data_IF_559915219306
#
_entry.id   IF_559915219306
#
_cell.length_a   1.000
_cell.length_b   1.000
_cell.length_c   1.000
_cell.angle_alpha   90.00
_cell.angle_beta   90.00
_cell.angle_gamma   90.00
#
_symmetry.space_group_name_H-M   'P 1'
#
loop_
_entity.id
_entity.type
_entity.pdbx_description
1 polymer ?
#
# COMPACT_ATOMS: atom_id res chain seq x y z
N UNK A 1 -4.17 15.52 46.75
CA UNK A 1 -2.84 16.13 46.90
C UNK A 1 -2.32 14.38 46.18
N UNK A 2 -1.92 14.90 44.63
CA UNK A 2 -1.19 13.53 44.26
C UNK A 2 -0.22 14.27 43.93
N UNK A 3 1.55 13.87 44.22
CA UNK A 3 2.62 14.70 43.84
C UNK A 3 3.62 13.40 44.02
N UNK A 4 4.54 13.61 43.02
CA UNK A 4 6.43 12.61 43.08
C UNK A 4 5.67 11.37 42.81
N UNK A 5 6.68 10.56 42.36
CA UNK A 5 7.76 9.60 42.47
C UNK A 5 7.92 9.17 40.65
N UNK A 6 8.67 9.92 39.79
CA UNK A 6 9.31 9.54 38.81
C UNK A 6 10.80 9.95 39.27
N UNK A 7 11.70 9.30 39.35
CA UNK A 7 13.24 9.48 39.34
C UNK A 7 13.67 8.32 39.07
N UNK A 8 15.03 8.31 38.13
CA UNK A 8 16.43 6.83 38.29
C UNK A 8 15.98 5.81 37.61
N UNK A 9 16.04 5.49 36.74
CA UNK A 9 17.45 4.70 35.98
C UNK A 9 18.11 4.83 34.57
N UNK A 10 18.96 5.58 34.50
CA UNK A 10 19.67 5.95 33.51
C UNK A 10 21.12 6.47 33.96
N UNK A 11 22.03 5.37 34.72
CA UNK A 11 23.57 5.79 34.40
C UNK A 11 24.10 4.12 34.65
N UNK A 12 24.68 3.75 33.84
CA UNK A 12 26.31 3.23 34.13
C UNK A 12 26.65 1.64 33.21
N UNK A 13 27.01 2.36 31.82
CA UNK A 13 28.18 1.30 31.28
C UNK A 13 28.62 2.64 30.22
N UNK A 14 30.04 2.62 30.61
CA UNK A 14 31.11 3.18 30.03
C UNK A 14 32.29 2.70 31.04
N UNK A 15 33.02 1.67 30.86
CA UNK A 15 33.90 1.22 31.08
C UNK A 15 35.14 1.31 29.96
N UNK A 16 36.10 1.41 30.02
CA UNK A 16 37.55 1.70 29.16
C UNK A 16 38.35 0.65 29.52
N UNK A 17 38.93 -0.29 28.50
CA UNK A 17 39.77 -0.85 28.78
C UNK A 17 40.87 -1.46 27.85
N UNK A 18 41.82 -1.09 26.87
CA UNK A 18 42.96 -1.68 26.41
C UNK A 18 42.90 -2.52 25.41
N UNK A 19 43.33 -2.00 24.10
CA UNK A 19 43.89 -3.43 23.26
C UNK A 19 44.66 -4.36 23.47
N UNK A 20 44.96 -5.30 22.52
CA UNK A 20 45.72 -5.50 21.55
C UNK A 20 45.44 -5.99 20.14
N UNK A 21 46.32 -5.45 19.58
CA UNK A 21 46.76 -5.97 17.71
C UNK A 21 47.18 -7.14 17.28
N UNK A 22 45.91 -8.15 16.78
CA UNK A 22 46.10 -8.93 15.80
C UNK A 22 45.76 -8.91 14.07
N UNK A 23 46.64 -8.51 13.76
CA UNK A 23 46.79 -9.23 12.12
C UNK A 23 46.17 -10.34 12.07
N UNK A 24 45.09 -10.07 11.38
CA UNK A 24 44.31 -11.47 10.43
C UNK A 24 44.17 -11.13 9.18
N UNK A 25 44.91 -11.59 8.17
CA UNK A 25 44.47 -11.30 7.02
C UNK A 25 43.81 -12.49 6.57
N UNK A 26 42.31 -12.05 6.48
CA UNK A 26 41.51 -12.54 5.14
C UNK A 26 40.77 -11.81 4.02
N UNK A 27 41.54 -12.65 2.89
CA UNK A 27 40.88 -12.23 1.67
C UNK A 27 39.42 -12.30 1.21
N UNK A 28 38.54 -12.01 1.57
CA UNK A 28 37.24 -12.07 1.16
C UNK A 28 37.29 -11.21 -0.26
N UNK A 29 37.03 -11.98 -0.74
CA UNK A 29 36.83 -11.49 -2.68
C UNK A 29 34.80 -11.58 -2.40
N UNK A 30 34.70 -10.57 -2.16
CA UNK A 30 32.85 -9.91 -2.87
C UNK A 30 32.70 -10.10 -3.56
N UNK A 31 32.28 -11.23 -4.02
CA UNK A 31 31.41 -11.17 -5.32
C UNK A 31 30.09 -10.64 -4.72
N UNK A 32 30.32 -9.18 -4.98
CA UNK A 32 29.04 -8.22 -5.31
C UNK A 32 28.55 -8.17 -6.56
N UNK A 33 27.39 -9.11 -6.21
CA UNK A 33 26.74 -9.21 -7.85
C UNK A 33 26.10 -7.69 -7.88
N UNK A 34 26.60 -7.75 -9.22
CA UNK A 34 26.71 -6.42 -10.15
C UNK A 34 25.58 -5.60 -9.19
N UNK A 35 25.11 -4.53 -9.41
CA UNK A 35 24.30 -3.60 -9.36
C UNK A 35 23.27 -4.19 -10.62
N UNK A 36 22.12 -4.58 -10.63
CA UNK A 36 20.88 -4.83 -11.48
C UNK A 36 20.48 -3.25 -12.14
N UNK A 37 21.52 -3.35 -13.23
CA UNK A 37 21.85 -1.53 -13.90
C UNK A 37 20.71 -1.85 -15.23
N UNK A 38 19.27 -1.44 -15.24
CA UNK A 38 18.68 -1.55 -16.52
C UNK A 38 19.05 -0.91 -17.42
N UNK A 39 19.78 -1.35 -18.93
CA UNK A 39 19.87 -0.99 -19.77
C UNK A 39 19.23 0.16 -20.59
N UNK A 40 19.92 1.15 -20.94
CA UNK A 40 19.16 2.36 -21.19
C UNK A 40 18.08 1.74 -22.62
N UNK A 41 18.00 0.33 -22.82
CA UNK A 41 16.73 0.30 -24.04
C UNK A 41 16.42 -0.43 -22.61
N UNK A 42 16.54 -1.31 -21.96
CA UNK A 42 14.93 -1.73 -21.27
C UNK A 42 14.37 -0.53 -20.29
N UNK A 43 14.99 0.59 -20.10
CA UNK A 43 14.63 1.51 -19.48
C UNK A 43 13.93 2.76 -20.26
N UNK A 44 14.10 2.74 -21.80
CA UNK A 44 13.45 3.50 -22.69
C UNK A 44 12.05 2.49 -22.95
N UNK A 45 11.70 0.91 -23.27
CA UNK A 45 11.13 0.55 -23.51
C UNK A 45 10.05 0.65 -22.13
N UNK A 46 10.71 0.28 -20.88
CA UNK A 46 9.64 0.69 -19.87
C UNK A 46 8.88 2.00 -19.85
N UNK A 47 9.78 2.85 -20.39
CA UNK A 47 8.90 4.50 -20.70
C UNK A 47 8.17 4.23 -21.55
N UNK A 48 8.23 3.87 -22.70
CA UNK A 48 7.71 3.89 -24.32
C UNK A 48 6.11 2.94 -23.73
N UNK A 49 6.87 2.06 -22.78
CA UNK A 49 5.18 1.39 -22.39
C UNK A 49 4.21 2.21 -21.70
N UNK A 50 4.90 3.16 -20.88
CA UNK A 50 3.75 3.64 -20.31
C UNK A 50 3.08 5.08 -20.87
N UNK A 51 4.31 5.60 -21.78
CA UNK A 51 3.66 6.73 -22.76
C UNK A 51 2.68 6.22 -24.02
N UNK A 52 2.78 4.95 -24.55
CA UNK A 52 2.28 4.49 -25.48
C UNK A 52 0.68 3.90 -24.48
N UNK A 53 0.68 3.70 -23.38
CA UNK A 53 -0.53 3.64 -22.67
C UNK A 53 -1.76 5.05 -22.66
N UNK A 54 -0.67 6.66 -22.50
CA UNK A 54 -1.58 7.55 -22.72
C UNK A 54 -1.81 8.49 -23.90
N UNK A 55 -1.57 7.83 -24.65
CA UNK A 55 -1.46 8.73 -26.48
C UNK A 55 -3.02 8.11 -27.16
N UNK A 56 -3.40 7.25 -27.12
CA UNK A 56 -4.86 7.10 -27.63
C UNK A 56 -6.06 7.81 -28.18
N UNK A 57 -5.63 8.99 -28.25
CA UNK A 57 -6.50 10.39 -28.38
C UNK A 57 -5.67 11.11 -29.95
N UNK A 58 -6.16 10.50 -31.05
CA UNK A 58 -5.33 11.41 -32.12
C UNK A 58 -6.96 10.91 -33.12
N UNK A 59 -7.73 12.15 -33.56
CA UNK A 59 -8.06 12.09 -34.94
C UNK A 59 -7.66 11.94 -35.70
N UNK A 60 -7.79 11.17 -36.98
CA UNK A 60 -7.84 11.87 -38.41
C UNK A 60 -8.64 10.68 -39.38
N UNK A 61 -9.47 11.40 -40.06
CA UNK A 61 -9.97 10.60 -41.18
C UNK A 61 -9.56 9.63 -41.80
N UNK A 62 -10.47 9.23 -43.04
CA UNK A 62 -10.80 8.00 -44.40
C UNK A 62 -10.94 7.12 -44.41
N UNK A 63 -12.22 6.91 -45.15
CA UNK A 63 -12.79 5.32 -45.54
C UNK A 63 -12.17 4.19 -46.51
N UNK A 64 -12.87 3.60 -47.14
CA UNK A 64 -13.79 2.23 -46.44
C UNK A 64 -13.61 0.90 -46.18
N UNK A 65 -14.22 0.07 -45.75
CA UNK A 65 -14.47 -1.25 -46.11
C UNK A 65 -14.70 -2.81 -45.41
N UNK A 66 -16.23 -2.91 -44.88
CA UNK A 66 -16.63 -3.97 -44.64
C UNK A 66 -16.00 -4.93 -43.17
N UNK A 67 -17.79 -4.28 -42.56
CA UNK A 67 -18.07 -5.34 -42.01
C UNK A 67 -17.49 -6.56 -40.66
N UNK A 68 -17.79 -6.42 -39.35
CA UNK A 68 -17.88 -7.58 -38.80
C UNK A 68 -18.59 -6.63 -37.20
N UNK A 69 -19.38 -6.32 -36.86
CA UNK A 69 -20.44 -6.52 -35.75
C UNK A 69 -19.56 -6.87 -34.81
N UNK A 70 -18.32 -7.15 -33.99
CA UNK A 70 -18.28 -6.95 -32.47
C UNK A 70 -18.85 -5.83 -31.64
N UNK A 71 -19.78 -6.13 -30.62
CA UNK A 71 -20.25 -5.02 -29.74
C UNK A 71 -19.20 -5.39 -28.89
N UNK A 72 -18.33 -3.86 -29.38
CA UNK A 72 -17.22 -3.05 -28.85
C UNK A 72 -18.02 -2.64 -27.72
N UNK A 73 -17.80 -3.77 -26.51
CA UNK A 73 -18.19 -3.15 -25.03
C UNK A 73 -17.28 -2.13 -24.97
N UNK A 74 -17.69 -1.00 -25.15
CA UNK A 74 -17.28 0.67 -24.65
C UNK A 74 -17.41 0.49 -23.26
N UNK A 75 -16.91 0.37 -22.43
CA UNK A 75 -16.65 -0.30 -20.90
C UNK A 75 -15.52 0.69 -20.48
N UNK A 76 -14.85 1.53 -21.23
CA UNK A 76 -13.72 2.08 -20.86
C UNK A 76 -13.64 3.21 -19.51
N UNK A 77 -13.92 2.60 -18.85
CA UNK A 77 -13.82 2.94 -17.31
C UNK A 77 -12.71 2.52 -16.86
N UNK A 78 -11.83 2.65 -17.05
CA UNK A 78 -10.55 2.46 -16.52
C UNK A 78 -10.69 2.28 -14.66
N UNK A 79 -10.54 1.42 -14.50
CA UNK A 79 -10.75 0.62 -12.97
C UNK A 79 -9.72 1.92 -11.99
N UNK A 80 -10.02 2.44 -11.62
CA UNK A 80 -9.03 3.43 -11.22
C UNK A 80 -8.57 2.95 -9.33
N UNK A 81 -7.18 2.46 -9.14
CA UNK A 81 -7.58 2.75 -7.75
C UNK A 81 -6.73 3.86 -6.64
N UNK A 82 -7.53 4.10 -5.91
CA UNK A 82 -6.78 5.40 -5.15
C UNK A 82 -6.04 5.25 -4.03
N UNK A 83 -5.43 6.53 -3.93
CA UNK A 83 -4.11 6.34 -3.62
C UNK A 83 -4.24 6.08 -1.59
N UNK A 84 -3.39 5.50 -1.27
CA UNK A 84 -3.87 5.37 0.57
C UNK A 84 -2.39 5.76 0.68
N UNK A 85 -2.81 6.97 1.91
CA UNK A 85 -2.08 7.85 2.77
C UNK A 85 -1.15 7.11 4.15
N UNK A 86 -2.15 6.36 4.30
CA UNK A 86 -1.65 6.10 5.61
C UNK A 86 -2.05 6.95 7.19
N UNK A 87 -3.35 7.29 6.93
CA UNK A 87 -3.98 8.18 7.76
C UNK A 87 -4.83 7.39 8.39
N UNK A 88 -5.18 7.92 10.09
CA UNK A 88 -5.54 7.12 11.35
C UNK A 88 -7.11 7.42 10.59
N UNK A 89 -7.49 8.23 10.06
CA UNK A 89 -9.13 7.91 9.52
C UNK A 89 -9.22 6.89 8.05
N UNK A 90 -8.20 6.31 7.44
CA UNK A 90 -8.61 5.87 5.89
C UNK A 90 -8.68 4.20 7.03
N UNK A 91 -9.52 3.75 6.09
CA UNK A 91 -9.85 2.47 6.12
C UNK A 91 -8.98 1.28 5.09
N UNK A 92 -7.52 0.86 6.00
CA UNK A 92 -6.88 0.01 4.87
C UNK A 92 -7.41 -1.22 4.60
N UNK A 93 -8.61 -1.80 5.32
CA UNK A 93 -9.55 -3.13 4.76
C UNK A 93 -10.63 -2.53 3.55
N UNK A 94 -10.81 -1.33 3.48
CA UNK A 94 -11.46 -0.63 2.21
C UNK A 94 -10.61 -0.72 1.58
N UNK A 95 -9.33 -0.42 1.63
CA UNK A 95 -8.60 -0.04 0.05
C UNK A 95 -7.74 -1.36 -0.11
N UNK A 96 -7.57 -2.31 0.85
CA UNK A 96 -7.08 -3.81 0.36
C UNK A 96 -8.22 -4.52 -0.27
N UNK A 97 -9.99 -4.37 0.17
CA UNK A 97 -10.79 -4.49 -0.94
C UNK A 97 -11.19 -4.10 -2.00
N UNK A 98 -10.92 -2.88 -2.42
CA UNK A 98 -10.44 -2.45 -3.47
C UNK A 98 -9.36 -2.59 -4.67
N UNK A 99 -8.41 -2.66 -4.26
CA UNK A 99 -7.57 -2.97 -4.62
C UNK A 99 -7.49 -4.87 -4.91
N UNK A 100 -8.15 -5.54 -4.32
CA UNK A 100 -8.44 -6.82 -5.18
C UNK A 100 -9.39 -7.04 -5.92
N UNK A 101 -10.39 -6.33 -5.93
CA UNK A 101 -11.67 -6.42 -7.14
C UNK A 101 -10.34 -5.96 -8.27
N UNK A 102 -9.63 -5.03 -8.21
CA UNK A 102 -8.63 -4.23 -9.60
C UNK A 102 -8.07 -5.45 -9.62
N UNK A 103 -7.08 -5.77 -8.61
CA UNK A 103 -6.35 -7.10 -9.09
C UNK A 103 -6.95 -8.07 -9.94
N UNK A 104 -8.52 -8.32 -9.66
CA UNK A 104 -9.23 -9.34 -10.34
C UNK A 104 -9.41 -8.47 -11.41
N UNK A 105 -9.97 -7.72 -11.96
CA UNK A 105 -10.69 -7.07 -12.94
C UNK A 105 -9.11 -6.78 -13.88
N UNK A 106 -8.01 -6.84 -13.74
CA UNK A 106 -6.59 -6.40 -14.57
C UNK A 106 -5.95 -7.65 -14.86
N UNK A 107 -6.15 -8.88 -14.22
CA UNK A 107 -6.13 -10.10 -14.42
C UNK A 107 -4.42 -10.09 -14.58
N UNK A 108 -3.98 -9.51 -13.20
CA UNK A 108 -2.49 -9.79 -12.77
C UNK A 108 -2.26 -10.79 -11.90
N UNK A 109 -1.60 -11.74 -12.31
CA UNK A 109 -0.97 -13.14 -11.47
C UNK A 109 -0.11 -12.92 -10.84
N UNK A 110 0.99 -12.20 -11.39
CA UNK A 110 2.26 -11.88 -10.77
C UNK A 110 2.63 -12.01 -9.20
N UNK A 111 2.72 -12.24 -8.33
CA UNK A 111 2.46 -11.62 -6.77
C UNK A 111 3.43 -10.07 -6.98
N UNK A 112 4.99 -10.04 -7.35
CA UNK A 112 5.76 -9.22 -7.39
C UNK A 112 5.44 -8.06 -8.20
N UNK A 113 4.92 -8.10 -9.32
CA UNK A 113 3.95 -6.79 -10.46
C UNK A 113 3.03 -6.52 -9.15
N UNK A 114 2.34 -7.07 -8.63
CA UNK A 114 0.91 -7.08 -7.40
C UNK A 114 1.50 -5.99 -6.57
N UNK A 115 2.78 -6.58 -6.19
CA UNK A 115 3.26 -5.70 -4.74
C UNK A 115 4.10 -4.44 -5.31
N UNK A 116 4.76 -4.02 -6.44
CA UNK A 116 4.98 -2.99 -7.03
C UNK A 116 3.88 -1.78 -7.30
N UNK A 117 2.72 -2.43 -7.89
CA UNK A 117 1.73 -1.76 -8.01
C UNK A 117 0.95 -1.28 -6.97
N UNK A 118 0.75 -1.75 -5.73
CA UNK A 118 0.26 -1.83 -4.56
C UNK A 118 1.31 -0.44 -4.19
N UNK A 119 2.14 -0.72 -3.94
CA UNK A 119 3.71 0.32 -3.57
C UNK A 119 3.31 2.11 -4.15
N UNK A 120 3.04 1.41 -5.22
CA UNK A 120 3.19 2.93 -6.40
C UNK A 120 1.71 3.79 -6.20
N UNK A 121 0.68 3.06 -5.29
CA UNK A 121 -0.77 3.63 -4.85
C UNK A 121 -0.01 3.60 -3.37
N UNK A 122 1.01 3.41 -2.68
CA UNK A 122 1.00 4.02 -1.64
C UNK A 122 1.75 6.00 -1.64
N UNK A 123 1.17 6.34 -0.59
CA UNK A 123 1.56 7.59 -0.75
C UNK A 123 1.50 8.18 1.24
N UNK A 124 2.92 9.45 0.91
CA UNK A 124 3.21 9.88 2.61
C UNK A 124 3.49 8.65 3.73
N UNK A 125 2.62 8.63 4.63
CA UNK A 125 3.05 7.72 5.22
C UNK A 125 3.24 6.02 5.44
N UNK A 126 2.35 5.74 4.52
CA UNK A 126 2.40 4.78 3.79
C UNK A 126 3.44 4.46 3.32
N UNK A 127 4.02 4.90 2.27
CA UNK A 127 4.66 4.97 1.21
C UNK A 127 6.35 5.42 2.16
N UNK A 128 6.74 6.01 3.16
CA UNK A 128 7.87 5.72 4.27
C UNK A 128 7.85 5.01 4.89
N UNK A 129 6.64 4.70 5.62
CA UNK A 129 6.62 2.77 6.25
C UNK A 129 7.05 1.92 5.44
N UNK A 130 6.90 1.94 4.09
CA UNK A 130 7.38 0.79 2.85
C UNK A 130 8.96 0.87 2.70
N UNK A 131 9.11 1.59 2.32
CA UNK A 131 10.87 2.08 2.38
C UNK A 131 11.63 1.62 3.68
N UNK A 132 11.10 1.87 4.79
CA UNK A 132 11.57 1.20 5.97
C UNK A 132 11.37 -0.01 6.27
N UNK A 133 10.44 -0.88 6.23
CA UNK A 133 10.15 -2.11 5.84
C UNK A 133 10.69 -2.62 5.03
N UNK A 134 10.96 -2.49 3.84
CA UNK A 134 11.77 -3.29 2.95
C UNK A 134 13.03 -2.91 3.22
N UNK A 135 14.10 -2.63 3.55
CA UNK A 135 14.83 -2.75 4.07
C UNK A 135 15.46 -3.81 5.13
N UNK A 136 14.11 -4.12 5.62
CA UNK A 136 14.77 -5.23 7.13
C UNK A 136 13.91 -6.44 6.70
N UNK A 137 13.43 -6.70 5.25
CA UNK A 137 12.71 -7.75 4.51
C UNK A 137 13.71 -8.33 3.67
N UNK A 138 14.11 -9.63 3.32
CA UNK A 138 15.28 -9.70 2.69
C UNK A 138 14.60 -9.86 0.89
N UNK A 139 13.21 -10.06 0.95
CA UNK A 139 12.60 -9.66 -0.52
C UNK A 139 11.29 -8.95 -0.10
N UNK A 140 10.90 -7.93 -0.24
CA UNK A 140 9.48 -7.56 0.25
C UNK A 140 8.33 -7.49 -0.97
N UNK A 141 9.10 -8.76 -2.25
CA UNK A 141 8.21 -8.04 -3.19
C UNK A 141 7.90 -9.96 -4.00
N UNK A 142 7.92 -10.28 -3.25
CA UNK A 142 7.87 -12.21 -3.20
C UNK A 142 6.86 -12.51 -2.96
N UNK A 143 5.77 -12.17 -1.88
CA UNK A 143 4.61 -12.67 -1.47
C UNK A 143 3.77 -11.56 -1.06
N UNK A 144 2.56 -11.85 -1.58
CA UNK A 144 1.67 -10.78 -1.42
C UNK A 144 0.61 -10.96 -0.01
N UNK A 145 0.83 -12.08 0.43
CA UNK A 145 0.26 -12.31 1.77
C UNK A 145 1.12 -11.78 2.76
N UNK A 146 2.27 -12.07 2.93
CA UNK A 146 3.22 -11.32 3.82
C UNK A 146 3.22 -9.60 3.59
N UNK A 147 3.03 -9.32 2.35
CA UNK A 147 2.80 -7.57 2.23
C UNK A 147 1.65 -7.14 2.92
N UNK A 148 0.73 -7.81 2.36
CA UNK A 148 -0.69 -7.57 2.77
C UNK A 148 -0.96 -7.71 4.35
N UNK A 149 -0.24 -8.28 4.95
CA UNK A 149 -0.49 -8.56 6.72
C UNK A 149 0.34 -7.70 7.37
N UNK A 150 1.75 -7.60 6.74
CA UNK A 150 1.88 -6.12 7.22
C UNK A 150 1.72 -4.87 7.19
N UNK A 151 0.54 -4.78 6.05
CA UNK A 151 0.50 -3.26 5.75
C UNK A 151 -0.90 -2.90 6.44
N UNK A 152 -1.59 -4.36 6.96
CA UNK A 152 -2.67 -4.43 7.91
C UNK A 152 -2.45 -4.21 9.40
N UNK A 153 -1.55 -5.08 9.58
CA UNK A 153 -0.75 -5.06 11.08
C UNK A 153 -0.40 -3.33 11.52
N UNK A 154 0.31 -3.06 10.04
CA UNK A 154 0.59 -1.23 10.33
C UNK A 154 -0.28 0.01 10.94
N UNK A 155 -1.20 -0.56 9.76
CA UNK A 155 -2.37 1.13 9.74
C UNK A 155 -3.40 0.38 10.25
N UNK A 156 -4.15 -1.01 10.01
CA UNK A 156 -5.23 -1.49 11.14
C UNK A 156 -5.22 -0.96 12.61
N UNK A 157 -6.47 0.25 12.94
CA UNK A 157 -6.04 0.93 14.21
C UNK A 157 -6.96 -0.20 14.93
N UNK A 158 -6.17 -0.72 16.56
CA UNK A 158 -6.98 -1.34 17.01
C UNK A 158 -8.28 -0.84 17.91
N UNK A 159 -8.70 0.04 17.64
CA UNK A 159 -9.82 1.19 18.27
C UNK A 159 -10.67 1.15 16.80
N UNK A 160 -10.95 0.83 15.96
CA UNK A 160 -11.81 0.55 14.59
C UNK A 160 -13.45 0.22 15.49
N UNK A 161 -13.38 -1.18 16.32
CA UNK A 161 -14.36 -1.54 16.96
C UNK A 161 -14.83 -0.69 17.65
N UNK A 162 -13.75 -0.98 18.63
CA UNK A 162 -14.31 0.55 19.69
C UNK A 162 -15.15 2.29 19.15
N UNK A 163 -14.43 2.31 18.15
CA UNK A 163 -15.30 3.85 17.46
C UNK A 163 -16.23 3.65 17.13
N UNK A 164 -16.41 2.29 16.52
CA UNK A 164 -17.64 2.20 16.04
C UNK A 164 -18.71 2.23 16.67
N UNK A 165 -18.63 1.18 17.75
CA UNK A 165 -19.38 1.25 18.95
C UNK A 165 -20.06 2.54 19.71
N UNK A 166 -19.01 3.13 19.99
CA UNK A 166 -18.89 4.16 20.27
C UNK A 166 -20.11 5.32 19.13
N UNK A 167 -19.77 5.19 18.11
CA UNK A 167 -20.31 5.82 16.77
C UNK A 167 -22.02 5.36 16.95
N UNK A 168 -21.84 3.98 17.56
CA UNK A 168 -23.62 3.81 17.04
C UNK A 168 -24.73 3.98 18.56
N UNK A 169 -23.83 4.55 19.73
CA UNK A 169 -24.66 5.05 20.47
C UNK A 169 -24.39 6.47 21.01
N UNK A 170 -23.54 7.53 19.92
CA UNK A 170 -23.87 8.75 19.86
C UNK A 170 -25.02 9.52 18.76
N UNK A 171 -25.69 8.59 17.26
CA UNK A 171 -26.10 9.24 16.72
C UNK A 171 -27.51 9.55 17.42
N UNK A 172 -27.94 10.66 17.62
CA UNK A 172 -29.31 10.83 18.15
C UNK A 172 -29.72 11.35 16.94
N UNK A 173 -31.30 11.35 16.19
CA UNK A 173 -32.21 12.13 15.32
C UNK A 173 -32.20 13.62 15.33
N UNK A 174 -31.07 14.44 14.08
CA UNK A 174 -31.02 15.28 14.44
C UNK A 174 -31.62 15.81 12.91
N UNK A 175 -31.60 15.33 12.16
CA UNK A 175 -32.24 15.61 10.89
C UNK A 175 -33.60 14.34 10.29
N UNK A 176 -33.30 14.30 9.10
CA UNK A 176 -34.83 13.85 8.75
C UNK A 176 -34.11 11.64 9.05
N UNK A 177 -35.59 11.14 9.72
CA UNK A 177 -35.69 10.00 9.73
C UNK A 177 -34.90 8.41 8.83
N UNK A 178 -35.19 9.03 7.56
CA UNK A 178 -34.66 8.77 6.64
C UNK A 178 -33.08 8.15 7.06
N UNK A 179 -32.71 9.54 7.22
CA UNK A 179 -31.30 9.77 6.75
C UNK A 179 -30.67 9.09 8.31
N UNK A 180 -31.11 9.36 9.29
CA UNK A 180 -30.77 8.57 10.77
C UNK A 180 -31.20 7.10 10.46
N UNK A 181 -31.82 6.28 9.65
CA UNK A 181 -32.18 5.11 9.24
C UNK A 181 -30.70 4.53 8.70
N UNK A 182 -30.27 5.25 7.47
CA UNK A 182 -29.52 5.08 6.46
C UNK A 182 -28.25 4.95 7.32
N UNK A 183 -27.52 6.36 8.03
CA UNK A 183 -26.83 6.29 8.72
C UNK A 183 -26.27 4.66 9.74
N UNK A 184 -27.29 4.85 10.56
CA UNK A 184 -27.35 3.53 11.50
C UNK A 184 -27.18 2.22 10.89
N UNK A 185 -28.39 1.95 9.42
CA UNK A 185 -27.44 0.67 8.66
C UNK A 185 -26.57 0.86 8.39
N UNK A 186 -25.94 2.02 7.79
CA UNK A 186 -24.39 1.84 7.57
C UNK A 186 -23.33 1.35 8.45
N UNK A 187 -23.56 1.81 9.78
CA UNK A 187 -22.93 1.82 10.68
C UNK A 187 -23.06 0.15 11.58
N UNK A 188 -24.65 -0.55 11.61
CA UNK A 188 -24.62 -2.03 12.10
C UNK A 188 -24.16 -2.57 11.22
N UNK A 189 -24.04 -2.73 9.54
CA UNK A 189 -23.74 -3.15 8.70
C UNK A 189 -21.83 -3.40 8.96
N UNK A 190 -21.33 -2.28 8.98
CA UNK A 190 -19.62 -1.76 9.06
C UNK A 190 -19.48 -2.81 10.43
N UNK A 191 -19.83 -2.80 11.85
CA UNK A 191 -19.77 -3.63 12.60
C UNK A 191 -19.76 -5.66 12.56
N UNK A 192 -21.11 -5.52 11.66
CA UNK A 192 -21.50 -7.14 11.05
C UNK A 192 -20.51 -7.80 10.45
N UNK A 193 -19.64 -6.84 9.60
CA UNK A 193 -18.56 -6.97 8.53
C UNK A 193 -16.87 -7.56 9.21
N UNK A 194 -17.08 -7.40 10.25
CA UNK A 194 -15.38 -7.31 11.36
C UNK A 194 -15.35 -7.79 12.04
#
# INVERSE_FOLDING_TARGET
MYKEKRKRYLSNFFDTSEHPTRNISYGVESNMGDPVVFSDSQFRELIGTIANNSNNVTSAANLPGENLETPTNKAGSSIRITNFFGNVNKDIDMWLFAFKNWQIASGITKESTLIAIAVNHLSKNALSWFQAWATKVENPYSDWKVFEQALTERFNTCHKKKKLRDQIHYPRQKNSAAQYAEEFLNLKTSIGTM
#
